data_IF_644201881748
#
_entry.id   IF_644201881748
#
_cell.length_a   1.000
_cell.length_b   1.000
_cell.length_c   1.000
_cell.angle_alpha   90.00
_cell.angle_beta   90.00
_cell.angle_gamma   90.00
#
_symmetry.space_group_name_H-M   'P 1'
#
loop_
_entity.id
_entity.type
_entity.pdbx_description
1 polymer ?
#
# COMPACT_ATOMS: atom_id res chain seq x y z
N UNK A 1 -5.86 -6.70 23.95
CA UNK A 1 -6.04 -7.58 22.97
C UNK A 1 -4.97 -6.46 22.05
N UNK A 2 -4.14 -6.90 20.91
CA UNK A 2 -3.54 -6.44 19.29
C UNK A 2 -4.77 -6.51 18.39
N UNK A 3 -5.26 -5.78 17.42
CA UNK A 3 -6.25 -6.03 16.48
C UNK A 3 -5.53 -7.06 15.89
N UNK A 4 -6.88 -7.61 15.36
CA UNK A 4 -6.86 -9.07 14.78
C UNK A 4 -6.01 -8.48 13.52
N UNK A 5 -5.43 -9.59 12.64
CA UNK A 5 -4.50 -9.38 11.45
C UNK A 5 -5.65 -9.09 10.41
N UNK A 6 -5.11 -7.95 9.62
CA UNK A 6 -5.87 -7.26 8.09
C UNK A 6 -4.74 -7.05 7.63
N UNK A 7 -5.72 -6.70 6.11
CA UNK A 7 -4.61 -6.54 5.12
C UNK A 7 -4.87 -4.82 4.81
N UNK A 8 -4.34 -4.21 4.86
CA UNK A 8 -4.09 -2.36 4.68
C UNK A 8 -3.57 -1.99 2.90
N UNK A 9 -4.68 -1.64 2.49
CA UNK A 9 -4.43 -1.17 0.84
C UNK A 9 -4.38 0.57 1.05
N UNK A 10 -2.47 0.74 0.91
CA UNK A 10 -1.80 2.32 0.76
C UNK A 10 -1.81 2.60 -0.50
N UNK A 11 -3.13 3.45 -0.84
CA UNK A 11 -2.95 4.20 -2.09
C UNK A 11 -1.62 5.27 -2.81
N UNK A 12 -0.21 4.72 -2.85
CA UNK A 12 0.74 5.83 -3.25
C UNK A 12 0.71 6.77 -4.13
N UNK A 13 0.43 7.49 -4.50
CA UNK A 13 0.02 8.56 -5.25
C UNK A 13 -1.62 8.74 -6.32
N UNK A 14 -1.73 8.96 -7.46
CA UNK A 14 -2.61 8.51 -8.07
C UNK A 14 -2.76 7.54 -8.84
N UNK A 15 -3.42 6.60 -8.27
CA UNK A 15 -4.13 5.05 -8.09
C UNK A 15 -5.35 4.97 -8.18
N UNK A 16 -5.78 4.89 -9.26
CA UNK A 16 -7.34 4.52 -9.84
C UNK A 16 -8.34 3.78 -8.11
N UNK A 17 -8.86 4.68 -8.45
CA UNK A 17 -10.10 4.07 -7.25
C UNK A 17 -10.99 2.83 -7.84
N UNK A 18 -11.05 2.51 -8.76
CA UNK A 18 -11.68 1.65 -9.36
C UNK A 18 -10.72 0.05 -9.01
N UNK A 19 -9.77 0.41 -9.12
CA UNK A 19 -8.57 -0.48 -8.69
C UNK A 19 -8.52 -1.18 -7.26
N UNK A 20 -9.02 -0.26 -6.68
CA UNK A 20 -8.53 0.11 -5.08
C UNK A 20 -10.12 -0.84 -4.39
N UNK A 21 -10.95 -0.22 -5.09
CA UNK A 21 -12.33 -0.76 -5.29
C UNK A 21 -12.53 -2.42 -5.73
N UNK A 22 -11.81 -2.52 -6.55
CA UNK A 22 -11.88 -3.84 -7.11
C UNK A 22 -10.76 -5.02 -6.10
N UNK A 23 -9.85 -4.48 -5.84
CA UNK A 23 -9.19 -5.30 -4.63
C UNK A 23 -9.44 -5.55 -3.54
N UNK A 24 -10.47 -4.56 -2.76
CA UNK A 24 -11.11 -4.54 -1.39
C UNK A 24 -12.08 -5.46 -1.09
N UNK A 25 -12.51 -5.62 -2.57
CA UNK A 25 -13.99 -7.12 -2.62
C UNK A 25 -13.09 -8.20 -3.30
N UNK A 26 -11.89 -8.36 -4.19
CA UNK A 26 -11.66 -9.49 -4.26
C UNK A 26 -10.52 -9.94 -3.38
N UNK A 27 -10.01 -9.25 -2.94
CA UNK A 27 -8.77 -10.11 -1.32
C UNK A 27 -9.26 -11.10 -0.46
N UNK A 28 -10.36 -10.35 0.50
CA UNK A 28 -11.18 -11.38 1.42
C UNK A 28 -11.36 -12.78 0.81
N UNK A 29 -11.57 -12.78 -0.67
CA UNK A 29 -12.33 -13.77 -1.20
C UNK A 29 -10.22 -15.21 -1.47
N UNK A 30 -9.57 -14.72 -1.32
CA UNK A 30 -8.53 -15.18 -1.60
C UNK A 30 -7.61 -15.42 0.04
N UNK A 31 -7.68 -14.43 0.47
CA UNK A 31 -7.26 -14.32 1.90
C UNK A 31 -7.95 -13.77 3.02
N UNK A 32 -8.26 -14.91 3.72
CA UNK A 32 -9.65 -14.78 4.52
C UNK A 32 -9.31 -13.43 5.93
N UNK A 33 -8.74 -12.77 5.44
CA UNK A 33 -8.32 -11.26 6.12
C UNK A 33 -9.42 -10.17 6.02
N UNK A 34 -9.41 -9.62 6.58
CA UNK A 34 -10.22 -8.09 6.46
C UNK A 34 -9.41 -7.72 5.70
N UNK A 35 -9.98 -6.65 4.27
CA UNK A 35 -9.09 -5.53 3.98
C UNK A 35 -9.55 -4.71 3.91
N UNK A 36 -8.81 -3.18 4.17
CA UNK A 36 -8.84 -1.80 4.72
C UNK A 36 -8.53 -1.36 3.38
N UNK A 37 -9.09 -0.37 3.37
CA UNK A 37 -8.46 0.72 2.21
C UNK A 37 -7.86 1.76 3.27
N UNK A 38 -6.72 2.01 3.34
CA UNK A 38 -6.30 3.47 4.12
C UNK A 38 -5.61 4.93 3.66
N UNK A 39 -5.83 5.71 4.16
CA UNK A 39 -5.19 7.13 3.85
C UNK A 39 -4.52 6.94 2.86
N UNK A 40 -4.67 7.54 1.50
CA UNK A 40 -3.55 7.52 0.46
C UNK A 40 -1.95 8.75 1.09
N UNK A 41 -1.02 8.35 0.66
CA UNK A 41 0.13 8.84 1.14
C UNK A 41 0.85 9.26 -0.45
N UNK A 42 1.65 10.79 -0.59
CA UNK A 42 2.30 10.65 -1.52
C UNK A 42 3.49 9.94 -2.20
N UNK A 43 4.05 10.07 -2.92
CA UNK A 43 5.20 8.76 -3.29
C UNK A 43 6.60 10.02 -3.22
N UNK A 44 7.27 9.40 -2.56
CA UNK A 44 8.82 9.92 -1.89
C UNK A 44 9.68 10.42 -3.27
N UNK A 45 9.65 11.77 -3.51
CA UNK A 45 10.41 11.97 -4.94
C UNK A 45 11.22 11.60 -4.51
N UNK A 46 12.10 11.52 -3.96
CA UNK A 46 13.37 10.74 -4.12
C UNK A 46 13.72 9.07 -4.25
N UNK A 47 12.28 8.86 -4.56
CA UNK A 47 12.30 6.94 -5.06
C UNK A 47 11.97 7.13 -6.77
N UNK A 48 12.23 8.21 -6.97
CA UNK A 48 11.56 8.06 -8.67
C UNK A 48 13.49 8.52 -9.33
N UNK A 49 13.65 7.45 -10.34
CA UNK A 49 14.99 7.59 -10.66
C UNK A 49 14.46 7.85 -12.91
N UNK A 50 15.03 9.53 -12.78
CA UNK A 50 14.68 9.91 -14.26
C UNK A 50 15.50 9.70 -15.29
N UNK A 51 16.44 8.52 -15.03
CA UNK A 51 16.19 8.16 -16.64
C UNK A 51 15.82 6.86 -17.16
N UNK A 52 15.16 6.18 -15.99
CA UNK A 52 14.51 4.77 -16.16
C UNK A 52 12.98 5.22 -16.33
N UNK A 53 12.67 5.99 -15.80
CA UNK A 53 10.87 6.64 -15.78
C UNK A 53 10.43 6.51 -14.82
N UNK A 54 10.90 5.17 -13.67
CA UNK A 54 10.39 4.21 -12.95
C UNK A 54 11.03 4.45 -11.13
N UNK A 55 10.11 4.22 -10.34
CA UNK A 55 10.03 4.59 -8.86
C UNK A 55 10.91 2.78 -8.43
N UNK A 56 11.70 3.36 -7.43
CA UNK A 56 12.42 2.06 -6.78
C UNK A 56 11.74 1.41 -5.80
N UNK A 57 11.18 0.33 -6.02
CA UNK A 57 10.15 -0.85 -4.69
C UNK A 57 10.46 -0.54 -3.58
N UNK A 58 11.94 -0.63 -3.46
CA UNK A 58 12.40 -1.46 -2.33
C UNK A 58 12.71 -0.06 -1.32
N UNK A 59 12.56 1.18 -1.76
CA UNK A 59 12.76 2.35 -1.08
C UNK A 59 10.99 2.90 -0.99
N UNK A 60 10.07 2.27 -1.46
CA UNK A 60 9.18 2.83 -1.41
C UNK A 60 8.48 1.54 -0.42
N UNK A 61 8.60 0.32 -0.40
CA UNK A 61 8.49 -0.64 0.50
C UNK A 61 9.02 -0.03 2.06
N UNK A 62 10.49 0.73 2.05
CA UNK A 62 10.43 0.89 3.50
C UNK A 62 10.21 2.43 3.63
N UNK A 63 9.45 2.86 3.00
CA UNK A 63 8.37 4.27 3.22
C UNK A 63 7.38 3.81 3.78
N UNK A 64 6.74 2.61 3.00
CA UNK A 64 5.34 2.35 4.05
C UNK A 64 5.53 1.81 5.47
N UNK A 65 7.01 1.27 5.63
CA UNK A 65 7.39 0.33 7.11
C UNK A 65 7.46 1.07 7.97
N UNK A 66 7.71 2.69 7.70
CA UNK A 66 8.41 3.64 8.58
C UNK A 66 7.13 3.43 9.95
N UNK A 67 5.65 3.45 9.44
CA UNK A 67 4.60 3.30 10.15
C UNK A 67 4.24 2.13 10.96
N UNK A 68 4.76 0.86 10.77
CA UNK A 68 4.21 -0.06 10.94
C UNK A 68 5.01 -0.11 12.69
N UNK A 69 4.24 -0.26 13.99
CA UNK A 69 5.10 -1.01 14.46
C UNK A 69 5.95 -2.08 14.49
N UNK A 70 6.97 -1.92 15.19
CA UNK A 70 8.20 -3.69 15.43
C UNK A 70 6.96 -4.65 16.22
N UNK A 71 7.55 -5.35 14.65
CA UNK A 71 6.36 -6.95 15.44
C UNK A 71 6.58 -7.31 16.24
#
# INVERSE_FOLDING_TARGET
>A
MPPPPSIGLIPLGPVDQKILRHLKITLPGILPLPVQLLKARPIPPQTYHIVREQYNSTQLLEYLAQDLPPG
#
